data_IF_416674010686
#
_entry.id   IF_416674010686
#
_cell.length_a   1.000
_cell.length_b   1.000
_cell.length_c   1.000
_cell.angle_alpha   90.00
_cell.angle_beta   90.00
_cell.angle_gamma   90.00
#
_symmetry.space_group_name_H-M   'P 1'
#
loop_
_entity.id
_entity.type
_entity.pdbx_description
1 polymer ?
#
# COMPACT_ATOMS: atom_id res chain seq x y z
N UNK A 1 -42.77 3.52 -23.05
CA UNK A 1 -41.92 1.86 -23.50
C UNK A 1 -41.52 1.34 -21.91
N UNK A 2 -42.63 0.45 -21.58
CA UNK A 2 -42.18 -0.45 -19.87
C UNK A 2 -41.02 -1.45 -20.20
N UNK A 3 -39.90 -0.74 -19.53
CA UNK A 3 -38.67 -2.16 -19.55
C UNK A 3 -38.88 -2.85 -17.74
N UNK A 4 -39.83 -3.68 -18.48
CA UNK A 4 -39.74 -5.05 -17.48
C UNK A 4 -38.30 -5.23 -16.77
N UNK A 5 -38.13 -5.25 -15.79
CA UNK A 5 -36.67 -5.64 -14.68
C UNK A 5 -36.60 -7.06 -14.50
N UNK A 6 -35.64 -7.19 -15.32
CA UNK A 6 -35.28 -8.58 -15.57
C UNK A 6 -33.87 -9.15 -14.59
N UNK A 7 -34.87 -9.92 -13.88
CA UNK A 7 -34.02 -9.86 -12.09
C UNK A 7 -33.11 -10.89 -12.21
N UNK A 8 -32.70 -11.39 -13.40
CA UNK A 8 -31.29 -12.47 -13.09
C UNK A 8 -30.26 -11.47 -13.02
N UNK A 9 -29.48 -10.35 -13.70
CA UNK A 9 -28.74 -10.16 -13.70
C UNK A 9 -27.99 -8.22 -14.08
N UNK A 10 -27.50 -7.91 -13.69
CA UNK A 10 -27.21 -5.94 -13.73
C UNK A 10 -26.89 -6.41 -15.25
N UNK A 11 -27.35 -5.39 -16.51
CA UNK A 11 -26.63 -4.69 -17.71
C UNK A 11 -25.52 -3.71 -17.56
N UNK A 12 -24.84 -4.01 -18.23
CA UNK A 12 -23.73 -2.89 -18.48
C UNK A 12 -24.23 -1.36 -18.66
N UNK A 13 -25.39 -1.24 -19.04
CA UNK A 13 -26.11 0.23 -19.56
C UNK A 13 -26.80 0.38 -18.39
N UNK A 14 -27.72 -0.43 -17.28
CA UNK A 14 -27.90 0.04 -15.98
C UNK A 14 -27.37 0.41 -15.21
N UNK A 15 -25.75 -0.58 -14.99
CA UNK A 15 -25.06 -0.29 -13.89
C UNK A 15 -24.42 1.43 -14.36
N UNK A 16 -24.20 1.43 -15.78
CA UNK A 16 -23.91 2.91 -16.26
C UNK A 16 -24.34 4.65 -15.89
N UNK A 17 -26.02 3.64 -16.17
CA UNK A 17 -26.88 4.61 -15.78
C UNK A 17 -26.73 4.96 -14.18
N UNK A 18 -26.88 4.21 -13.72
CA UNK A 18 -26.89 4.00 -12.04
C UNK A 18 -25.93 4.76 -11.69
N UNK A 19 -24.66 4.70 -12.09
CA UNK A 19 -23.48 5.40 -11.91
C UNK A 19 -23.59 7.36 -11.84
N UNK A 20 -24.42 7.64 -13.22
CA UNK A 20 -24.64 8.75 -13.75
C UNK A 20 -25.51 9.55 -12.64
N UNK A 21 -26.46 8.04 -12.74
CA UNK A 21 -27.96 9.34 -11.62
C UNK A 21 -26.79 9.75 -9.92
N UNK A 22 -26.28 8.28 -9.75
CA UNK A 22 -25.50 9.04 -8.45
C UNK A 22 -24.51 10.10 -8.62
N UNK A 23 -24.04 10.40 -9.64
CA UNK A 23 -23.16 11.50 -9.46
C UNK A 23 -23.76 12.71 -9.68
N UNK A 24 -24.78 12.33 -10.38
CA UNK A 24 -25.86 13.87 -10.95
C UNK A 24 -26.45 14.08 -9.60
N UNK A 25 -26.65 13.73 -8.83
CA UNK A 25 -27.16 13.44 -7.04
C UNK A 25 -26.39 14.26 -6.04
N UNK A 26 -25.02 13.85 -6.15
CA UNK A 26 -24.05 13.73 -5.73
C UNK A 26 -23.24 15.68 -6.08
N UNK A 27 -23.29 15.71 -7.72
CA UNK A 27 -23.36 17.17 -8.21
C UNK A 27 -24.29 17.80 -7.47
N UNK A 28 -25.73 17.64 -7.33
CA UNK A 28 -26.81 18.43 -6.71
C UNK A 28 -26.06 19.31 -5.51
N UNK A 29 -25.53 18.29 -4.43
CA UNK A 29 -24.85 18.64 -3.40
C UNK A 29 -24.18 19.52 -2.97
N UNK A 30 -23.27 19.31 -4.16
CA UNK A 30 -21.36 20.05 -3.75
C UNK A 30 -22.02 21.05 -4.81
N UNK A 31 -22.34 21.21 -5.59
CA UNK A 31 -22.56 22.30 -6.50
C UNK A 31 -23.91 22.97 -7.06
N UNK A 32 -24.62 22.52 -6.67
CA UNK A 32 -25.87 23.14 -6.19
C UNK A 32 -25.74 24.92 -6.92
N UNK A 33 -25.06 25.63 -6.15
CA UNK A 33 -25.01 26.94 -6.62
C UNK A 33 -24.17 27.15 -8.58
N UNK A 34 -23.62 26.52 -8.45
CA UNK A 34 -22.95 26.38 -9.81
C UNK A 34 -24.10 26.08 -11.12
N UNK A 35 -24.33 24.64 -11.06
CA UNK A 35 -25.96 23.67 -11.13
C UNK A 35 -26.94 25.04 -11.65
N UNK A 36 -27.62 25.69 -10.69
CA UNK A 36 -28.49 26.79 -10.75
C UNK A 36 -28.02 27.58 -11.91
N UNK A 37 -26.98 28.24 -11.60
CA UNK A 37 -26.32 29.43 -12.30
C UNK A 37 -26.03 29.29 -13.99
N UNK A 38 -25.73 28.13 -14.15
CA UNK A 38 -25.85 27.76 -15.41
C UNK A 38 -27.28 27.52 -16.19
N UNK A 39 -28.24 26.54 -14.99
CA UNK A 39 -29.44 26.08 -15.95
C UNK A 39 -30.07 27.69 -16.05
N UNK A 40 -29.59 28.90 -15.82
CA UNK A 40 -30.01 30.26 -15.95
C UNK A 40 -29.37 31.09 -16.73
N UNK A 41 -28.20 30.14 -17.58
CA UNK A 41 -27.70 30.63 -18.72
C UNK A 41 -26.91 31.79 -18.13
N UNK A 42 -26.74 32.04 -16.96
CA UNK A 42 -25.52 33.35 -15.80
C UNK A 42 -24.36 32.47 -16.20
N UNK A 43 -23.09 33.57 -15.72
CA UNK A 43 -21.95 33.45 -15.99
C UNK A 43 -21.33 32.84 -14.23
N UNK A 44 -20.55 31.69 -14.43
CA UNK A 44 -20.45 31.54 -13.15
C UNK A 44 -19.00 32.56 -12.36
N UNK A 45 -19.09 31.96 -11.18
CA UNK A 45 -18.20 32.56 -10.25
C UNK A 45 -17.38 31.95 -9.17
N UNK A 46 -16.06 32.11 -9.61
CA UNK A 46 -15.26 30.88 -8.05
C UNK A 46 -13.97 29.93 -8.92
N UNK A 47 -14.14 29.03 -8.38
CA UNK A 47 -12.94 28.21 -8.49
C UNK A 47 -13.53 27.73 -9.94
N UNK A 48 -14.34 26.90 -10.29
CA UNK A 48 -14.68 26.01 -11.27
C UNK A 48 -14.72 26.81 -12.61
N UNK A 49 -14.56 28.20 -12.68
CA UNK A 49 -14.67 28.93 -13.64
C UNK A 49 -13.89 29.19 -14.92
N UNK A 50 -12.48 28.49 -14.22
CA UNK A 50 -11.41 28.35 -15.31
C UNK A 50 -11.50 27.33 -16.04
N UNK A 51 -12.14 26.13 -15.62
CA UNK A 51 -12.30 25.29 -16.18
C UNK A 51 -13.63 25.35 -17.53
N UNK A 52 -14.38 26.18 -17.49
CA UNK A 52 -15.08 26.32 -18.69
C UNK A 52 -16.38 25.29 -18.73
N UNK A 53 -17.24 25.02 -17.27
CA UNK A 53 -17.81 23.71 -17.24
C UNK A 53 -19.07 24.04 -17.64
N UNK A 54 -19.55 23.38 -17.79
CA UNK A 54 -21.15 23.45 -18.99
C UNK A 54 -22.24 21.91 -18.06
N UNK A 55 -23.71 22.45 -17.99
CA UNK A 55 -24.27 21.31 -18.16
C UNK A 55 -24.54 20.19 -19.42
N UNK A 56 -24.78 19.31 -19.30
CA UNK A 56 -24.64 18.43 -20.46
C UNK A 56 -26.51 18.11 -20.49
N UNK A 57 -27.19 17.36 -22.11
CA UNK A 57 -28.31 17.24 -22.33
C UNK A 57 -29.06 16.32 -20.85
N UNK A 58 -28.11 15.45 -20.01
CA UNK A 58 -28.86 14.71 -18.69
C UNK A 58 -28.70 15.17 -17.75
N UNK A 59 -28.11 17.07 -17.75
CA UNK A 59 -28.37 17.58 -16.57
C UNK A 59 -27.06 17.48 -15.85
N UNK A 60 -25.57 16.68 -15.99
CA UNK A 60 -24.65 16.60 -15.02
C UNK A 60 -23.65 17.61 -15.68
N UNK A 61 -22.64 18.15 -14.34
CA UNK A 61 -22.02 19.31 -14.49
C UNK A 61 -20.83 18.62 -15.21
N UNK A 62 -20.08 19.34 -16.27
CA UNK A 62 -19.12 18.74 -17.24
C UNK A 62 -18.44 19.87 -17.28
N UNK A 63 -16.96 19.74 -17.83
CA UNK A 63 -15.67 20.44 -18.35
C UNK A 63 -15.42 20.78 -19.58
N UNK A 64 -16.16 21.83 -20.59
CA UNK A 64 -15.43 22.23 -21.53
C UNK A 64 -14.08 21.75 -22.00
N UNK A 65 -13.24 21.64 -23.18
CA UNK A 65 -11.90 21.50 -23.32
C UNK A 65 -11.85 21.35 -24.96
N UNK A 66 -10.35 21.52 -25.10
CA UNK A 66 -10.00 21.61 -26.60
C UNK A 66 -9.91 20.60 -27.55
N UNK A 67 -10.51 19.27 -26.83
CA UNK A 67 -10.43 18.37 -27.65
C UNK A 67 -12.04 17.86 -28.81
N UNK A 68 -12.78 19.30 -28.50
CA UNK A 68 -14.10 19.00 -29.54
C UNK A 68 -14.23 18.40 -30.87
N UNK A 69 -12.93 18.32 -31.35
CA UNK A 69 -13.34 17.97 -33.00
C UNK A 69 -11.86 16.27 -32.73
N UNK A 70 -11.77 15.98 -31.80
CA UNK A 70 -11.01 15.01 -31.38
C UNK A 70 -11.62 13.61 -31.89
N UNK A 71 -11.60 12.65 -32.55
CA UNK A 71 -11.97 11.03 -32.77
C UNK A 71 -11.89 10.31 -31.52
N UNK A 72 -12.47 10.39 -30.57
CA UNK A 72 -12.58 9.93 -28.81
C UNK A 72 -13.80 10.10 -28.44
N UNK A 73 -13.99 8.99 -27.72
CA UNK A 73 -15.62 8.71 -26.68
C UNK A 73 -15.51 10.39 -25.98
N UNK A 74 -16.88 10.71 -26.20
CA UNK A 74 -17.28 11.86 -25.55
C UNK A 74 -17.30 11.96 -23.62
N UNK A 75 -17.16 11.40 -23.32
CA UNK A 75 -16.64 11.59 -21.82
C UNK A 75 -15.24 12.12 -21.61
N UNK A 76 -14.50 11.45 -22.67
CA UNK A 76 -13.10 12.26 -22.70
C UNK A 76 -12.63 13.69 -23.10
N UNK A 77 -13.48 13.66 -23.80
CA UNK A 77 -13.74 15.42 -24.45
C UNK A 77 -14.47 16.33 -23.18
N UNK A 78 -15.48 15.60 -22.47
CA UNK A 78 -16.22 16.51 -21.23
C UNK A 78 -16.10 15.74 -20.44
N UNK A 79 -15.11 15.22 -19.29
CA UNK A 79 -15.07 14.52 -18.39
C UNK A 79 -16.38 15.05 -17.43
N UNK A 80 -16.86 14.52 -16.52
CA UNK A 80 -17.84 14.38 -15.42
C UNK A 80 -17.16 15.13 -14.17
N UNK A 81 -17.31 16.43 -13.84
CA UNK A 81 -17.00 16.79 -12.72
C UNK A 81 -17.18 16.03 -11.82
N UNK A 82 -16.41 15.71 -10.74
CA UNK A 82 -16.88 15.25 -9.64
C UNK A 82 -16.05 16.17 -8.30
N UNK A 83 -17.11 16.12 -7.07
CA UNK A 83 -16.75 16.87 -5.69
C UNK A 83 -15.57 15.75 -5.26
N UNK A 84 -14.78 17.16 -4.50
CA UNK A 84 -13.44 16.25 -3.91
C UNK A 84 -13.89 15.81 -2.28
N UNK A 85 -13.59 14.70 -1.77
CA UNK A 85 -14.26 14.17 -0.46
C UNK A 85 -15.41 13.86 -0.55
N UNK A 86 -16.28 13.74 -1.85
CA UNK A 86 -17.27 12.99 -1.81
C UNK A 86 -16.95 11.32 -1.70
N UNK A 87 -17.94 10.51 -1.01
CA UNK A 87 -17.78 9.14 -0.85
C UNK A 87 -17.66 8.37 -2.37
N UNK A 88 -18.53 9.15 -3.42
CA UNK A 88 -18.50 8.40 -4.89
C UNK A 88 -17.40 8.87 -5.34
N UNK A 89 -16.35 9.65 -5.15
CA UNK A 89 -14.58 9.80 -5.79
C UNK A 89 -14.34 8.66 -5.11
N UNK A 90 -14.41 8.24 -3.54
CA UNK A 90 -13.16 8.11 -3.37
C UNK A 90 -13.61 6.15 -3.66
N UNK A 91 -14.50 6.00 -4.12
CA UNK A 91 -14.79 4.93 -4.42
C UNK A 91 -14.20 4.25 -5.74
N UNK A 92 -14.87 5.19 -6.62
CA UNK A 92 -14.14 5.48 -8.12
C UNK A 92 -12.50 4.96 -7.85
N UNK A 93 -12.08 6.23 -7.24
CA UNK A 93 -10.77 6.37 -7.69
C UNK A 93 -9.67 4.72 -6.74
N UNK A 94 -10.27 4.00 -5.89
CA UNK A 94 -10.09 2.69 -4.95
C UNK A 94 -10.58 1.63 -6.46
N UNK A 95 -11.33 2.07 -6.80
CA UNK A 95 -11.79 0.80 -7.76
C UNK A 95 -10.78 0.86 -9.29
N UNK A 96 -10.38 2.24 -9.92
CA UNK A 96 -9.99 2.35 -10.77
C UNK A 96 -8.48 2.07 -10.42
N UNK A 97 -7.76 2.16 -8.97
CA UNK A 97 -6.48 1.78 -8.33
C UNK A 97 -6.44 0.40 -8.62
N UNK A 98 -7.55 -0.10 -8.04
CA UNK A 98 -7.27 -2.14 -7.93
C UNK A 98 -7.55 -2.20 -9.34
N UNK A 99 -8.39 -1.48 -10.55
CA UNK A 99 -8.55 -2.39 -11.38
C UNK A 99 -7.15 -1.76 -12.44
N UNK A 100 -6.47 -0.90 -12.10
CA UNK A 100 -5.40 -0.54 -12.43
C UNK A 100 -4.10 -1.75 -11.44
N UNK A 101 -4.17 -2.63 -11.35
CA UNK A 101 -2.92 -3.38 -10.44
C UNK A 101 -2.23 -2.58 -9.33
N UNK A 102 -2.69 -1.91 -8.20
CA UNK A 102 -2.25 -0.64 -7.55
C UNK A 102 -1.15 0.06 -8.29
N UNK A 103 -1.30 0.60 -9.64
CA UNK A 103 -0.40 1.26 -10.05
C UNK A 103 -0.20 2.68 -9.38
N UNK A 104 0.67 3.92 -9.67
CA UNK A 104 1.22 5.16 -8.74
C UNK A 104 0.03 5.89 -9.15
N UNK A 105 -0.15 6.70 -8.13
CA UNK A 105 -1.23 8.11 -8.21
C UNK A 105 -1.20 8.84 -9.74
N UNK A 106 -0.24 8.90 -10.67
CA UNK A 106 -0.88 9.64 -11.62
C UNK A 106 -1.28 9.05 -12.45
N UNK A 107 -0.85 8.03 -12.83
CA UNK A 107 -1.45 7.00 -13.89
C UNK A 107 -3.03 6.43 -13.52
N UNK A 108 -3.40 6.25 -12.37
CA UNK A 108 -4.87 5.89 -11.93
C UNK A 108 -5.18 7.54 -12.29
N UNK A 109 -4.80 8.62 -11.95
CA UNK A 109 -5.69 10.32 -12.11
C UNK A 109 -5.55 10.01 -13.76
N UNK A 110 -4.47 10.21 -14.84
CA UNK A 110 -4.84 9.94 -16.02
C UNK A 110 -5.86 8.63 -16.64
N UNK A 111 -5.94 7.59 -16.33
CA UNK A 111 -7.00 6.83 -16.35
C UNK A 111 -8.62 7.85 -16.07
N UNK A 112 -8.83 8.01 -14.83
CA UNK A 112 -9.95 9.15 -14.13
C UNK A 112 -10.35 9.95 -15.14
N UNK A 113 -9.11 10.62 -15.14
CA UNK A 113 -9.19 11.92 -16.12
C UNK A 113 -10.27 11.69 -17.47
N UNK A 114 -9.83 10.74 -18.36
CA UNK A 114 -10.61 10.23 -19.50
C UNK A 114 -12.06 9.80 -18.95
N UNK A 115 -13.03 10.06 -18.05
CA UNK A 115 -14.50 10.17 -17.71
C UNK A 115 -14.37 11.21 -17.02
N UNK A 116 -13.49 11.45 -15.97
CA UNK A 116 -13.76 12.18 -14.56
C UNK A 116 -13.19 13.63 -14.50
N UNK A 117 -13.55 14.66 -14.04
CA UNK A 117 -12.77 15.48 -13.50
C UNK A 117 -12.55 15.67 -12.27
N UNK A 118 -12.05 15.13 -11.59
CA UNK A 118 -11.99 15.50 -10.12
C UNK A 118 -11.25 16.39 -9.63
N UNK A 119 -12.12 17.86 -8.55
CA UNK A 119 -11.85 18.35 -8.24
C UNK A 119 -10.08 18.20 -7.14
N UNK A 120 -8.92 18.98 -7.30
CA UNK A 120 -7.96 18.19 -6.80
C UNK A 120 -7.57 16.81 -6.59
N UNK A 121 -7.79 16.33 -8.01
CA UNK A 121 -7.45 15.22 -8.31
C UNK A 121 -6.55 14.09 -7.68
N UNK A 122 -5.22 15.18 -7.96
CA UNK A 122 -4.02 14.29 -7.63
C UNK A 122 -3.50 13.94 -6.06
N UNK A 123 -4.68 15.02 -5.35
CA UNK A 123 -4.18 14.87 -3.85
C UNK A 123 -5.26 13.83 -3.25
N UNK A 124 -6.71 13.64 -3.96
CA UNK A 124 -7.55 13.13 -3.75
C UNK A 124 -7.13 11.37 -3.92
N UNK A 125 -6.12 10.90 -5.34
CA UNK A 125 -5.91 10.34 -5.52
C UNK A 125 -4.53 9.26 -4.81
N UNK A 126 -4.25 10.38 -4.52
CA UNK A 126 -2.69 10.53 -3.48
C UNK A 126 -3.52 9.63 -1.84
N UNK A 127 -4.32 10.24 -1.12
CA UNK A 127 -4.64 10.28 -0.22
C UNK A 127 -5.47 8.65 -0.43
N UNK A 128 -6.26 8.40 -1.49
CA UNK A 128 -6.88 6.74 -1.62
C UNK A 128 -5.81 5.59 -1.37
N UNK A 129 -4.81 6.18 -2.52
CA UNK A 129 -3.50 5.27 -2.58
C UNK A 129 -2.53 5.24 -1.44
N UNK A 130 -2.28 6.30 -0.56
CA UNK A 130 -1.70 5.95 0.84
C UNK A 130 -2.96 5.21 2.25
N UNK A 131 -3.82 4.88 1.98
CA UNK A 131 -5.13 4.14 2.81
C UNK A 131 -4.83 3.01 2.10
N UNK A 132 -4.10 2.39 0.75
CA UNK A 132 -4.35 1.30 0.88
C UNK A 132 -2.96 0.24 1.40
N UNK A 133 -4.00 -0.95 1.79
CA UNK A 133 -3.10 -1.91 2.50
C UNK A 133 -1.57 -2.42 1.77
N UNK A 134 -2.60 -2.86 0.59
CA UNK A 134 -1.24 -3.71 -0.27
C UNK A 134 -0.27 -2.58 -1.05
N UNK A 135 -0.53 -1.75 -1.27
CA UNK A 135 0.56 -0.70 -1.72
C UNK A 135 1.61 -0.29 -0.43
N UNK A 136 1.15 -0.21 0.84
CA UNK A 136 1.54 0.11 1.77
C UNK A 136 2.58 -1.06 2.42
N UNK A 137 2.20 -2.17 1.96
CA UNK A 137 2.98 -3.30 2.57
C UNK A 137 4.03 -3.58 1.09
N UNK A 138 3.74 -2.92 0.12
CA UNK A 138 4.92 -3.00 -1.21
C UNK A 138 6.11 -1.83 -1.01
N UNK A 139 5.64 -0.92 -0.29
CA UNK A 139 6.27 -0.10 -0.20
C UNK A 139 7.06 0.01 1.24
N UNK A 140 7.04 -0.87 1.80
CA UNK A 140 8.05 -1.12 3.09
C UNK A 140 9.06 -1.09 2.94
N UNK A 141 10.00 0.06 3.29
CA UNK A 141 11.57 0.32 3.02
C UNK A 141 11.77 -0.47 4.73
N UNK A 142 13.22 -1.07 4.29
CA UNK A 142 13.93 -1.68 5.37
C UNK A 142 14.36 -0.48 6.31
N UNK A 143 13.69 -1.23 7.60
CA UNK A 143 14.05 0.28 8.70
C UNK A 143 15.53 0.44 9.14
N UNK A 144 15.75 1.73 8.86
CA UNK A 144 16.82 2.27 8.89
C UNK A 144 17.23 1.99 10.59
N UNK A 145 17.46 0.63 10.86
CA UNK A 145 18.14 0.18 12.48
C UNK A 145 19.72 1.35 13.18
N UNK A 146 19.24 2.16 13.69
CA UNK A 146 20.56 2.81 14.67
C UNK A 146 21.16 1.60 15.00
N UNK A 147 22.85 1.69 14.79
CA UNK A 147 23.08 0.53 15.38
C UNK A 147 23.07 0.86 16.80
N UNK A 148 23.13 0.01 17.73
CA UNK A 148 22.99 0.59 19.29
C UNK A 148 24.29 0.53 19.43
N UNK A 149 25.08 1.12 20.73
CA UNK A 149 26.14 1.02 21.32
C UNK A 149 26.61 -0.61 21.60
N UNK A 150 27.86 -0.82 21.09
CA UNK A 150 27.97 -1.97 21.87
C UNK A 150 28.39 -2.18 23.22
N UNK A 151 27.95 -3.52 24.21
CA UNK A 151 28.37 -3.63 25.14
C UNK A 151 29.95 -2.99 25.45
N UNK A 152 30.13 -2.60 26.59
CA UNK A 152 30.91 -2.46 27.30
C UNK A 152 32.22 -3.05 27.32
N UNK A 153 32.10 -4.63 27.88
CA UNK A 153 32.69 -5.40 27.68
C UNK A 153 33.47 -6.01 26.45
N UNK A 154 32.76 -5.39 25.08
CA UNK A 154 33.18 -5.76 23.67
C UNK A 154 34.21 -4.88 23.00
N UNK A 155 33.87 -3.45 23.80
CA UNK A 155 35.13 -2.17 23.16
C UNK A 155 36.44 -2.33 24.14
N UNK A 156 35.95 -2.47 25.75
CA UNK A 156 37.21 -1.84 26.66
C UNK A 156 37.82 -3.56 26.21
N UNK A 157 39.45 -3.50 26.59
CA UNK A 157 39.81 -4.59 26.41
C UNK A 157 40.19 -5.47 27.62
N UNK A 158 39.41 -6.83 27.85
CA UNK A 158 39.47 -7.34 29.34
C UNK A 158 41.12 -7.45 29.43
N UNK A 159 41.02 -7.70 30.81
CA UNK A 159 42.64 -7.48 31.30
C UNK A 159 42.96 -8.72 31.48
N UNK A 160 42.26 -9.40 31.54
CA UNK A 160 42.71 -11.08 32.04
C UNK A 160 41.96 -11.63 30.75
N UNK A 161 42.86 -13.11 30.02
CA UNK A 161 42.02 -14.49 29.57
C UNK A 161 40.87 -14.77 29.71
N UNK A 162 39.64 -14.97 29.10
CA UNK A 162 38.26 -15.51 29.08
C UNK A 162 37.99 -14.85 30.51
N UNK A 163 38.16 -13.59 30.84
CA UNK A 163 37.10 -13.02 32.12
C UNK A 163 36.00 -11.90 30.99
N UNK A 164 35.94 -12.21 30.00
CA UNK A 164 34.80 -11.81 29.12
C UNK A 164 34.74 -12.16 28.18
N UNK A 165 33.77 -13.29 27.99
CA UNK A 165 33.99 -14.02 26.54
C UNK A 165 32.15 -13.81 25.85
N UNK A 166 32.83 -14.25 24.70
CA UNK A 166 30.83 -14.35 24.04
C UNK A 166 30.88 -15.87 23.67
N UNK A 167 29.45 -16.20 24.22
CA UNK A 167 29.42 -17.66 24.14
C UNK A 167 28.51 -17.89 22.77
N UNK A 168 27.94 -18.77 22.52
CA UNK A 168 27.47 -19.32 21.65
C UNK A 168 27.16 -20.74 20.93
N UNK A 169 26.26 -21.29 20.04
CA UNK A 169 26.16 -22.53 20.28
C UNK A 169 26.27 -23.06 18.59
N UNK A 170 26.86 -23.90 17.94
CA UNK A 170 26.98 -25.03 16.76
C UNK A 170 26.50 -25.88 16.52
N UNK A 171 25.32 -26.30 15.60
CA UNK A 171 25.03 -27.00 15.51
C UNK A 171 23.53 -26.70 14.78
N UNK A 172 22.90 -28.32 14.73
CA UNK A 172 23.05 -29.84 15.87
C UNK A 172 23.85 -30.76 14.20
N UNK A 173 25.13 -31.05 14.99
CA UNK A 173 25.78 -32.45 14.32
C UNK A 173 25.42 -33.47 14.45
N UNK A 174 25.84 -34.21 13.70
CA UNK A 174 25.70 -35.94 14.03
C UNK A 174 26.75 -36.34 15.08
N UNK A 175 26.66 -37.00 15.46
CA UNK A 175 27.81 -37.63 16.96
C UNK A 175 27.28 -38.83 17.15
N UNK A 176 28.35 -39.66 17.22
CA UNK A 176 28.00 -40.63 17.91
C UNK A 176 28.27 -41.03 19.48
N UNK A 177 27.18 -41.50 19.93
CA UNK A 177 26.71 -41.14 21.68
C UNK A 177 27.18 -42.46 22.49
N UNK A 178 27.75 -43.04 21.49
CA UNK A 178 28.91 -44.22 22.07
C UNK A 178 30.23 -44.62 21.14
N UNK A 179 30.92 -45.34 21.99
CA UNK A 179 32.38 -45.21 21.38
C UNK A 179 32.44 -46.93 20.27
N UNK A 180 31.09 -47.78 20.72
CA UNK A 180 30.81 -48.74 20.50
C UNK A 180 30.75 -48.92 18.64
N UNK A 181 31.12 -49.84 18.09
CA UNK A 181 30.92 -50.18 17.10
C UNK A 181 30.16 -50.28 15.82
N UNK A 182 28.50 -50.26 16.56
CA UNK A 182 27.45 -49.84 15.89
C UNK A 182 27.15 -48.67 16.91
N UNK A 183 27.06 -47.60 17.52
CA UNK A 183 26.98 -46.36 17.84
C UNK A 183 25.54 -45.94 17.55
N UNK A 184 24.71 -45.53 18.20
CA UNK A 184 23.45 -44.85 18.13
C UNK A 184 24.08 -43.43 18.01
N UNK A 185 23.73 -43.17 16.32
CA UNK A 185 23.80 -41.32 15.72
C UNK A 185 22.55 -40.46 16.61
N UNK A 186 23.26 -39.29 17.44
CA UNK A 186 22.59 -38.66 18.04
C UNK A 186 22.86 -37.43 17.59
N UNK A 187 22.34 -35.91 17.98
CA UNK A 187 22.35 -34.90 17.60
C UNK A 187 23.52 -34.19 18.90
N UNK A 188 24.48 -33.78 18.44
CA UNK A 188 25.25 -32.79 19.61
C UNK A 188 25.11 -31.23 19.00
N UNK A 189 25.64 -30.47 19.94
CA UNK A 189 25.98 -29.15 19.72
C UNK A 189 27.41 -28.89 20.33
N UNK A 190 27.80 -27.77 19.85
CA UNK A 190 29.55 -27.51 20.18
C UNK A 190 29.09 -26.18 20.84
N UNK A 191 29.29 -25.70 21.74
CA UNK A 191 29.46 -24.83 22.79
C UNK A 191 31.08 -23.97 22.10
N UNK A 192 30.69 -22.97 21.55
CA UNK A 192 31.83 -22.24 21.35
C UNK A 192 32.17 -20.71 22.38
N UNK A 193 32.73 -21.12 23.48
CA UNK A 193 33.34 -19.47 23.78
C UNK A 193 34.78 -18.84 23.35
N UNK A 194 34.19 -17.62 23.07
CA UNK A 194 35.60 -17.06 22.62
C UNK A 194 35.77 -15.92 23.68
N UNK A 195 36.80 -15.68 23.79
CA UNK A 195 37.71 -14.76 24.73
C UNK A 195 37.40 -13.71 24.69
N UNK A 196 36.88 -12.31 24.61
CA UNK A 196 37.05 -10.70 24.50
C UNK A 196 38.53 -10.48 24.20
N UNK A 197 39.35 -10.97 25.19
CA UNK A 197 40.62 -10.23 25.58
C UNK A 197 41.59 -10.89 24.21
N UNK A 198 41.61 -12.33 24.37
CA UNK A 198 42.61 -12.50 23.44
C UNK A 198 42.03 -13.17 21.86
N UNK A 199 41.20 -13.44 21.75
CA UNK A 199 40.52 -13.82 20.95
C UNK A 199 40.32 -15.52 20.63
N UNK A 200 41.06 -16.37 22.01
CA UNK A 200 41.34 -17.28 22.08
C UNK A 200 39.65 -18.30 21.95
N UNK A 201 39.70 -19.65 21.70
CA UNK A 201 38.13 -19.97 21.60
C UNK A 201 38.28 -21.60 22.14
N UNK A 202 37.49 -21.39 23.07
CA UNK A 202 37.02 -22.75 23.83
C UNK A 202 36.29 -23.53 23.35
N UNK A 203 36.20 -25.11 22.86
CA UNK A 203 35.31 -25.46 22.19
C UNK A 203 35.02 -26.69 23.30
N UNK A 204 33.66 -26.69 23.50
CA UNK A 204 32.84 -27.69 24.08
C UNK A 204 31.88 -28.37 23.66
N UNK A 205 31.99 -30.01 23.97
CA UNK A 205 30.54 -30.69 23.50
C UNK A 205 29.21 -30.98 24.02
N UNK A 206 28.28 -30.42 23.64
CA UNK A 206 27.10 -30.27 24.41
C UNK A 206 26.06 -31.19 24.26
N UNK A 207 25.45 -32.48 24.97
CA UNK A 207 24.05 -33.23 24.29
C UNK A 207 23.41 -32.18 23.62
N UNK A 208 22.40 -31.19 24.44
CA UNK A 208 21.50 -30.62 23.78
C UNK A 208 22.05 -28.85 24.35
N UNK A 209 20.76 -28.36 24.21
CA UNK A 209 21.00 -26.39 24.57
C UNK A 209 20.24 -26.10 25.43
N UNK A 210 20.27 -27.04 26.33
CA UNK A 210 19.77 -26.81 28.05
C UNK A 210 20.85 -26.19 28.43
N UNK A 211 19.92 -25.76 29.96
CA UNK A 211 20.98 -24.91 30.87
C UNK A 211 21.63 -25.83 31.37
N UNK A 212 20.57 -26.35 31.79
CA UNK A 212 21.57 -28.34 32.46
C UNK A 212 23.19 -28.40 31.49
N UNK A 213 23.05 -28.73 30.49
CA UNK A 213 24.07 -29.14 29.91
C UNK A 213 24.99 -28.08 29.43
N UNK A 214 24.74 -26.64 29.80
CA UNK A 214 25.32 -25.74 29.59
C UNK A 214 26.16 -25.08 30.87
N UNK A 215 25.65 -25.23 31.80
CA UNK A 215 26.14 -25.34 33.14
C UNK A 215 27.63 -26.44 33.82
N UNK A 216 26.47 -27.87 32.66
CA UNK A 216 27.87 -29.00 33.11
C UNK A 216 29.25 -29.02 32.38
N UNK A 217 29.31 -28.06 31.21
CA UNK A 217 30.57 -27.72 30.19
C UNK A 217 31.43 -26.73 31.39
#
# INVERSE_FOLDING_TARGET
>A
MNNKLNTSYLTSSELHNSLLQIIKYEQSQYFSAEIECLSKGKKLTGNLTNLHPFLDEMGLLRLSGRLHHAKIAYSHKHPVILPKGSLITTLLIRSEHQRLMHTGSRLVLANLNQKFWIVNGLLEVKKVVHKCVTCFRHKATVAKQLMGSLPAGRVNKASRPFEIMGVDFCGPLEIKLSRIRRSVIGKGYILVCVCFATKAIHLELASDLTTETFLAC
#
